data_IF_841168071580
#
_entry.id   IF_841168071580
#
_cell.length_a   1.000
_cell.length_b   1.000
_cell.length_c   1.000
_cell.angle_alpha   90.00
_cell.angle_beta   90.00
_cell.angle_gamma   90.00
#
_symmetry.space_group_name_H-M   'P 1'
#
loop_
_entity.id
_entity.type
_entity.pdbx_description
1 polymer ?
#
# COMPACT_ATOMS: atom_id res chain seq x y z
N UNK A 1 52.41 13.18 38.60
CA UNK A 1 51.40 13.51 38.21
C UNK A 1 50.08 12.92 37.63
N UNK A 2 50.20 11.94 38.08
CA UNK A 2 48.45 11.10 37.40
C UNK A 2 47.33 10.73 37.15
N UNK A 3 46.82 11.18 36.14
CA UNK A 3 45.16 11.35 36.18
C UNK A 3 44.51 10.06 36.17
N UNK A 4 43.33 10.11 37.17
CA UNK A 4 42.80 8.85 37.28
C UNK A 4 41.57 8.64 36.15
N UNK A 5 41.50 8.17 35.00
CA UNK A 5 40.53 7.73 34.47
C UNK A 5 39.40 7.22 35.26
N UNK A 6 38.44 7.88 35.28
CA UNK A 6 37.39 7.04 36.44
C UNK A 6 35.82 6.43 35.26
N UNK A 7 35.86 5.14 35.45
CA UNK A 7 34.75 4.76 34.56
C UNK A 7 33.39 4.99 34.94
N UNK A 8 33.07 5.36 34.08
CA UNK A 8 31.49 6.31 34.26
C UNK A 8 30.39 5.57 33.09
N UNK A 9 31.16 4.62 32.26
CA UNK A 9 29.75 3.68 31.10
C UNK A 9 28.96 3.19 31.43
N UNK A 10 28.79 2.30 33.20
CA UNK A 10 28.09 1.48 33.24
C UNK A 10 26.73 1.92 33.65
N UNK A 11 26.55 2.83 34.46
CA UNK A 11 25.07 3.32 34.98
C UNK A 11 24.15 3.23 34.21
N UNK A 12 24.28 3.86 32.59
CA UNK A 12 23.61 4.16 31.39
C UNK A 12 22.84 2.83 30.68
N UNK A 13 23.93 1.56 30.83
CA UNK A 13 23.53 0.63 30.26
C UNK A 13 22.95 -0.59 31.53
N UNK A 14 22.61 -0.51 32.49
CA UNK A 14 22.20 -0.66 33.53
C UNK A 14 20.39 -0.37 33.44
N UNK A 15 20.31 0.63 33.35
CA UNK A 15 19.18 1.45 33.13
C UNK A 15 18.20 0.84 31.90
N UNK A 16 18.70 1.09 30.86
CA UNK A 16 18.21 0.65 29.32
C UNK A 16 17.95 -0.99 29.64
N UNK A 17 18.74 -1.70 29.96
CA UNK A 17 18.32 -3.17 30.56
C UNK A 17 16.63 -3.24 31.36
N UNK A 18 16.54 -2.68 32.05
CA UNK A 18 15.72 -2.44 32.80
C UNK A 18 14.20 -2.09 32.62
N UNK A 19 14.42 -1.13 31.46
CA UNK A 19 13.52 -0.37 30.60
C UNK A 19 13.07 -1.54 29.91
N UNK A 20 13.83 -2.28 28.98
CA UNK A 20 13.37 -3.50 27.98
C UNK A 20 12.74 -4.58 28.82
N UNK A 21 13.38 -4.83 29.85
CA UNK A 21 12.44 -6.13 31.18
C UNK A 21 10.95 -5.45 31.46
N UNK A 22 10.99 -4.37 31.49
CA UNK A 22 9.65 -3.47 32.32
C UNK A 22 8.97 -3.75 30.74
N UNK A 23 9.38 -3.39 29.82
CA UNK A 23 8.73 -3.40 28.34
C UNK A 23 8.44 -5.04 28.25
N UNK A 24 8.63 -5.91 27.94
CA UNK A 24 8.25 -7.08 27.81
C UNK A 24 7.57 -7.79 29.36
N UNK A 25 7.56 -7.58 30.17
CA UNK A 25 6.79 -7.83 31.33
C UNK A 25 5.63 -7.70 31.52
N UNK A 26 5.37 -6.13 30.72
CA UNK A 26 3.62 -5.68 30.20
C UNK A 26 3.09 -5.96 28.95
N UNK A 27 3.81 -6.35 28.14
CA UNK A 27 3.20 -7.23 27.07
C UNK A 27 2.83 -8.62 27.10
N UNK A 28 3.51 -9.51 27.69
CA UNK A 28 3.32 -10.66 28.50
C UNK A 28 2.19 -10.71 29.03
N UNK A 29 1.71 -9.35 30.35
CA UNK A 29 0.98 -9.36 31.03
C UNK A 29 -0.36 -8.93 30.19
N UNK A 30 -0.25 -8.38 29.27
CA UNK A 30 -1.36 -8.09 28.47
C UNK A 30 -2.19 -9.27 27.63
N UNK A 31 -0.77 -10.20 27.22
CA UNK A 31 -1.05 -11.12 26.58
C UNK A 31 -1.86 -12.28 27.20
N UNK A 32 -1.08 -12.46 28.32
CA UNK A 32 -1.85 -13.40 29.25
C UNK A 32 -3.05 -13.10 30.09
N UNK A 33 -3.83 -12.35 29.94
CA UNK A 33 -5.09 -11.05 30.35
C UNK A 33 -5.77 -11.31 29.14
N UNK A 34 -5.55 -11.43 27.84
CA UNK A 34 -6.45 -11.46 26.63
C UNK A 34 -6.40 -12.98 27.12
N UNK A 35 -5.92 -14.34 26.86
CA UNK A 35 -5.90 -15.38 26.74
C UNK A 35 -6.48 -15.79 27.81
N UNK A 36 -6.86 -15.29 29.44
CA UNK A 36 -7.38 -16.06 30.29
C UNK A 36 -8.59 -15.65 30.70
N UNK A 37 -8.98 -14.23 30.28
CA UNK A 37 -9.76 -13.74 30.29
C UNK A 37 -11.31 -14.32 29.53
N UNK A 38 -10.41 -14.04 28.42
CA UNK A 38 -11.30 -15.04 27.06
C UNK A 38 -11.57 -16.25 27.15
N UNK A 39 -11.28 -16.72 28.13
CA UNK A 39 -11.35 -18.55 27.45
C UNK A 39 -12.59 -18.56 28.92
N UNK A 40 -12.78 -18.08 29.97
CA UNK A 40 -14.05 -18.28 31.00
C UNK A 40 -15.39 -18.10 30.55
N UNK A 41 -15.76 -16.99 29.26
CA UNK A 41 -17.29 -17.02 29.42
C UNK A 41 -17.77 -17.98 27.88
N UNK A 42 -16.64 -18.96 27.47
CA UNK A 42 -17.94 -19.53 26.38
C UNK A 42 -18.66 -21.00 26.93
N UNK A 43 -18.47 -21.22 28.22
CA UNK A 43 -19.13 -22.53 28.32
C UNK A 43 -20.18 -22.74 29.88
N UNK A 44 -21.38 -21.90 29.37
CA UNK A 44 -22.46 -22.10 30.27
C UNK A 44 -24.03 -21.10 29.04
N UNK A 45 -23.45 -21.79 27.94
CA UNK A 45 -24.88 -21.80 27.06
C UNK A 45 -25.31 -22.82 26.28
N UNK A 46 -25.47 -24.13 26.34
CA UNK A 46 -25.73 -25.08 25.77
C UNK A 46 -26.63 -26.01 26.76
N UNK A 47 -27.53 -25.89 27.47
CA UNK A 47 -28.65 -26.01 27.74
C UNK A 47 -30.09 -25.98 27.46
N UNK A 48 -30.58 -26.94 26.30
CA UNK A 48 -31.98 -27.04 26.41
C UNK A 48 -33.13 -25.97 26.80
N UNK A 49 -33.85 -25.72 25.57
CA UNK A 49 -35.35 -25.67 25.38
C UNK A 49 -35.26 -24.77 24.63
N UNK A 50 -36.12 -24.80 23.36
CA UNK A 50 -36.85 -24.54 22.01
C UNK A 50 -38.20 -23.48 23.02
N UNK A 51 -37.99 -22.62 22.44
CA UNK A 51 -38.78 -21.05 22.26
C UNK A 51 -38.96 -20.41 20.70
N UNK A 52 -40.31 -20.36 20.46
CA UNK A 52 -40.44 -19.62 19.30
C UNK A 52 -40.32 -17.85 19.24
N UNK A 53 -39.34 -17.33 19.88
CA UNK A 53 -39.07 -16.19 19.65
C UNK A 53 -38.28 -15.59 19.26
N UNK A 54 -37.70 -15.44 17.96
CA UNK A 54 -36.61 -15.06 16.61
C UNK A 54 -37.18 -13.93 16.40
N UNK A 55 -36.44 -12.64 17.20
CA UNK A 55 -36.95 -11.28 16.66
C UNK A 55 -36.07 -10.42 17.42
N UNK A 56 -35.35 -9.75 17.49
CA UNK A 56 -34.35 -8.87 18.29
C UNK A 56 -33.60 -9.67 19.32
N UNK A 57 -32.05 -10.15 18.79
CA UNK A 57 -30.88 -10.54 19.42
C UNK A 57 -30.04 -10.47 18.95
N UNK A 58 -29.35 -9.26 17.95
CA UNK A 58 -28.45 -9.69 16.61
C UNK A 58 -27.82 -8.58 16.90
N UNK A 59 -27.08 -7.82 17.69
CA UNK A 59 -26.82 -6.46 17.81
C UNK A 59 -25.16 -6.99 18.57
N UNK A 60 -24.16 -6.86 18.29
CA UNK A 60 -23.01 -6.63 19.66
C UNK A 60 -22.40 -7.84 20.07
N UNK A 61 -22.24 -9.17 18.62
CA UNK A 61 -21.29 -9.73 18.41
C UNK A 61 -20.21 -8.79 17.54
N UNK A 62 -19.12 -8.59 18.82
CA UNK A 62 -17.90 -7.67 18.34
C UNK A 62 -17.10 -8.84 17.60
N UNK A 63 -17.21 -8.97 16.21
CA UNK A 63 -16.28 -9.54 15.24
C UNK A 63 -14.83 -9.86 15.75
N UNK A 64 -14.41 -10.65 15.23
CA UNK A 64 -13.01 -11.15 16.34
C UNK A 64 -12.07 -10.36 15.03
N UNK A 65 -12.52 -9.59 14.23
CA UNK A 65 -11.94 -8.81 13.21
C UNK A 65 -12.19 -7.57 13.82
N UNK A 66 -12.93 -6.84 13.62
CA UNK A 66 -13.16 -5.75 15.04
C UNK A 66 -12.57 -5.32 16.35
N UNK A 67 -12.06 -6.46 16.84
CA UNK A 67 -11.60 -6.43 18.26
C UNK A 67 -9.76 -6.86 17.92
N UNK A 68 -9.37 -7.29 16.71
CA UNK A 68 -8.29 -6.86 16.18
C UNK A 68 -8.00 -5.71 15.63
N UNK A 69 -9.12 -4.96 14.98
CA UNK A 69 -8.63 -3.62 14.36
C UNK A 69 -8.71 -2.52 15.51
N UNK A 70 -9.71 -2.70 16.73
CA UNK A 70 -9.30 -1.95 18.43
C UNK A 70 -7.85 -2.51 18.57
N UNK A 71 -7.67 -3.33 18.45
CA UNK A 71 -6.19 -3.62 19.80
C UNK A 71 -5.08 -3.28 18.69
N UNK A 72 -5.09 -3.02 17.03
CA UNK A 72 -4.43 -2.71 16.65
C UNK A 72 -4.47 -1.16 16.83
N UNK A 73 -5.19 -0.17 16.57
CA UNK A 73 -5.38 1.24 16.96
C UNK A 73 -4.70 1.68 18.03
N UNK A 74 -5.01 0.55 19.06
CA UNK A 74 -4.82 1.42 20.75
C UNK A 74 -3.21 1.00 20.67
N UNK A 75 -2.91 0.00 20.07
CA UNK A 75 -1.26 -0.47 20.23
C UNK A 75 -0.82 0.63 19.56
N UNK A 76 -0.66 1.01 18.58
CA UNK A 76 -0.42 2.20 17.90
C UNK A 76 -0.49 3.68 18.55
N UNK A 77 -1.45 4.03 19.50
CA UNK A 77 -1.67 5.05 20.23
C UNK A 77 -0.79 5.21 21.32
N UNK A 78 -0.62 3.50 22.22
CA UNK A 78 0.32 3.26 23.27
C UNK A 78 1.84 3.92 22.93
N UNK A 79 2.15 2.95 21.69
CA UNK A 79 3.48 3.31 21.17
C UNK A 79 3.56 4.09 20.57
N UNK A 80 2.99 5.02 20.05
CA UNK A 80 2.89 6.87 19.88
C UNK A 80 3.12 7.97 21.19
N UNK A 81 2.98 7.34 22.42
CA UNK A 81 2.76 7.90 23.45
C UNK A 81 3.79 7.86 24.27
N UNK A 82 4.12 6.61 23.96
CA UNK A 82 5.82 5.92 24.22
C UNK A 82 7.17 6.74 23.90
N UNK A 83 7.11 6.72 22.73
CA UNK A 83 7.77 7.07 21.48
C UNK A 83 8.38 8.50 21.99
N UNK A 84 7.52 9.64 22.35
CA UNK A 84 7.04 10.97 22.84
C UNK A 84 7.93 10.99 23.83
N UNK A 85 7.60 10.22 24.95
CA UNK A 85 8.15 10.72 26.18
C UNK A 85 9.05 9.93 25.99
N UNK A 86 9.47 9.29 25.71
CA UNK A 86 10.88 8.71 25.56
C UNK A 86 12.01 9.99 24.64
N UNK A 87 11.50 10.42 23.14
CA UNK A 87 11.66 11.61 22.62
C UNK A 87 11.75 12.82 23.98
N UNK A 88 10.85 13.25 24.36
CA UNK A 88 11.29 14.03 25.64
C UNK A 88 12.17 13.68 26.67
N UNK A 89 12.68 12.63 27.68
CA UNK A 89 13.43 12.46 28.06
C UNK A 89 14.80 12.56 27.39
N UNK A 90 14.90 11.80 26.19
CA UNK A 90 16.19 12.23 25.49
C UNK A 90 16.70 14.09 25.50
N UNK A 91 15.69 14.12 25.15
CA UNK A 91 15.43 15.94 24.03
C UNK A 91 16.35 16.62 26.09
N UNK A 92 16.03 15.80 27.19
CA UNK A 92 16.21 16.93 28.40
C UNK A 92 17.38 16.38 29.00
N UNK A 93 18.05 15.14 28.40
CA UNK A 93 19.48 14.85 29.27
C UNK A 93 20.07 15.10 28.53
N UNK A 94 20.14 14.96 26.96
CA UNK A 94 21.07 16.04 25.80
C UNK A 94 21.13 17.35 26.72
N UNK A 95 19.78 18.21 26.51
CA UNK A 95 19.87 19.59 27.39
C UNK A 95 20.85 19.87 28.85
N UNK A 96 20.43 19.08 29.58
CA UNK A 96 21.43 19.38 30.75
C UNK A 96 22.92 18.64 30.38
N UNK A 97 23.25 17.57 29.94
CA UNK A 97 24.38 17.53 29.46
C UNK A 97 25.44 18.66 28.48
N UNK A 98 24.42 19.37 27.98
CA UNK A 98 25.29 20.68 27.20
C UNK A 98 25.24 21.86 28.05
N UNK A 99 24.09 22.07 29.14
CA UNK A 99 23.99 23.30 29.98
C UNK A 99 25.09 22.94 31.11
N UNK A 100 25.87 21.97 31.58
CA UNK A 100 26.43 21.66 32.68
C UNK A 100 25.97 21.76 33.76
N UNK A 101 24.66 22.24 34.43
CA UNK A 101 23.84 22.34 35.16
C UNK A 101 23.47 20.60 36.15
N UNK A 102 24.41 20.67 36.77
CA UNK A 102 23.91 18.95 37.28
C UNK A 102 22.79 19.19 38.24
N UNK A 103 21.93 18.82 37.92
CA UNK A 103 20.55 18.39 38.04
C UNK A 103 20.47 18.72 39.99
N UNK A 104 19.78 19.73 40.49
CA UNK A 104 19.51 19.32 41.87
C UNK A 104 18.20 18.60 41.87
N UNK A 105 18.63 17.07 43.32
CA UNK A 105 17.47 16.48 43.50
C UNK A 105 16.23 17.13 43.93
N UNK A 106 14.96 17.04 42.86
CA UNK A 106 14.06 17.91 43.28
C UNK A 106 12.82 17.67 41.78
N UNK A 107 12.12 16.54 42.52
CA UNK A 107 10.86 16.13 41.34
C UNK A 107 10.05 17.63 40.78
N UNK A 108 10.64 17.79 39.53
CA UNK A 108 10.20 18.99 38.97
C UNK A 108 8.37 18.50 38.72
N UNK A 109 7.77 19.37 38.80
CA UNK A 109 6.15 19.23 38.84
C UNK A 109 5.98 19.33 37.54
N UNK A 110 5.20 18.43 36.15
CA UNK A 110 5.33 18.13 34.91
C UNK A 110 4.32 19.86 33.88
N UNK A 111 4.24 20.81 35.21
CA UNK A 111 2.74 21.59 34.24
C UNK A 111 3.89 23.38 33.80
N UNK A 112 4.98 23.03 33.20
CA UNK A 112 5.48 24.46 32.85
C UNK A 112 5.62 24.70 31.00
N UNK A 113 4.50 25.03 30.30
CA UNK A 113 4.55 25.19 29.13
C UNK A 113 6.03 25.26 28.49
N UNK A 114 6.56 24.20 27.19
CA UNK A 114 7.60 24.60 26.38
C UNK A 114 7.87 25.81 26.03
N UNK A 115 9.17 26.19 26.50
CA UNK A 115 9.41 27.89 25.51
C UNK A 115 8.72 27.89 23.50
N UNK A 116 8.44 28.88 24.10
CA UNK A 116 7.86 28.60 22.39
C UNK A 116 9.41 28.79 21.81
N UNK A 117 9.39 28.69 20.11
CA UNK A 117 10.89 28.42 19.92
C UNK A 117 11.38 29.54 19.32
N UNK A 118 9.90 30.33 19.04
CA UNK A 118 10.54 32.33 18.68
C UNK A 118 11.22 32.76 19.77
N UNK A 119 11.34 32.46 20.72
CA UNK A 119 11.85 33.79 22.09
C UNK A 119 14.32 32.47 22.35
N UNK A 120 13.91 31.25 21.22
CA UNK A 120 15.19 31.11 21.30
C UNK A 120 16.32 32.30 20.50
N UNK A 121 17.52 32.37 20.85
CA UNK A 121 18.83 33.49 20.09
C UNK A 121 19.13 32.41 18.95
N UNK A 122 18.98 33.35 17.84
CA UNK A 122 19.23 32.25 16.19
C UNK A 122 19.94 31.30 16.25
N UNK A 123 20.66 31.02 16.80
CA UNK A 123 21.66 30.00 17.00
C UNK A 123 21.16 29.15 17.80
N UNK A 124 20.80 29.32 19.00
CA UNK A 124 19.99 28.21 19.43
C UNK A 124 18.44 27.50 18.61
N UNK A 125 17.91 28.38 17.55
CA UNK A 125 16.99 28.21 16.77
C UNK A 125 17.53 27.13 15.73
N UNK A 126 18.67 27.26 15.28
CA UNK A 126 19.29 26.26 14.24
C UNK A 126 19.45 25.02 15.04
N UNK A 127 20.18 24.98 16.03
CA UNK A 127 20.41 24.01 17.17
C UNK A 127 19.15 23.19 17.59
N UNK A 128 17.67 23.87 17.67
CA UNK A 128 16.81 23.07 17.77
C UNK A 128 15.90 22.55 16.41
N UNK A 129 16.37 23.22 15.25
CA UNK A 129 15.56 22.13 14.30
C UNK A 129 16.78 21.36 13.83
N UNK A 130 17.26 21.31 13.89
CA UNK A 130 18.58 20.23 13.51
C UNK A 130 18.20 19.06 14.81
N UNK A 131 18.32 19.04 15.88
CA UNK A 131 17.91 18.46 16.74
C UNK A 131 16.47 17.46 16.64
N UNK A 132 15.57 18.66 16.27
CA UNK A 132 14.34 17.86 15.38
C UNK A 132 14.46 16.87 14.36
N UNK A 133 15.42 17.19 13.47
CA UNK A 133 15.40 16.89 12.45
C UNK A 133 16.12 15.18 12.21
N UNK A 134 17.31 15.12 13.08
CA UNK A 134 17.96 14.17 14.01
C UNK A 134 17.15 13.09 14.59
N UNK A 135 16.07 13.72 15.45
CA UNK A 135 15.07 12.85 16.45
C UNK A 135 13.87 12.58 15.48
N UNK A 136 13.68 12.80 14.40
CA UNK A 136 12.88 12.65 13.10
C UNK A 136 13.42 11.26 12.12
N UNK A 137 14.46 11.32 12.33
CA UNK A 137 15.13 10.12 11.65
C UNK A 137 15.44 9.56 12.28
N UNK A 138 15.84 8.94 13.76
CA UNK A 138 16.18 8.29 14.41
C UNK A 138 14.46 7.41 14.86
N UNK A 139 13.40 8.33 14.74
CA UNK A 139 12.23 7.66 14.98
C UNK A 139 11.83 6.73 13.86
N UNK A 140 11.99 7.87 12.54
CA UNK A 140 11.76 6.74 11.27
C UNK A 140 12.64 5.16 10.89
N UNK A 141 13.92 5.58 11.30
CA UNK A 141 14.95 4.26 11.75
C UNK A 141 14.58 3.25 12.75
N UNK A 142 14.03 3.57 14.13
CA UNK A 142 13.72 2.71 15.24
C UNK A 142 11.82 2.16 14.26
N UNK A 143 11.33 2.51 13.84
CA UNK A 143 10.14 2.86 13.49
C UNK A 143 10.47 1.52 12.19
N UNK A 144 11.09 1.60 11.51
CA UNK A 144 11.56 0.76 10.55
C UNK A 144 12.36 -0.60 11.05
N UNK A 145 13.11 -0.64 12.22
CA UNK A 145 13.81 -1.63 12.62
C UNK A 145 12.38 -2.85 13.25
N UNK A 146 11.85 -1.68 14.49
CA UNK A 146 10.77 -2.99 15.13
C UNK A 146 9.67 -3.29 14.31
N UNK A 147 9.24 -2.66 13.01
CA UNK A 147 8.55 -3.55 12.23
C UNK A 147 8.79 -4.33 11.06
N UNK A 148 10.68 -4.77 11.39
CA UNK A 148 10.85 -5.66 10.54
C UNK A 148 11.14 -7.08 11.72
N UNK A 149 11.61 -6.89 13.13
CA UNK A 149 11.79 -7.92 13.65
C UNK A 149 10.42 -8.47 14.61
N UNK A 150 9.40 -7.47 14.86
CA UNK A 150 8.19 -8.02 15.05
C UNK A 150 7.45 -8.94 14.42
N UNK A 151 7.25 -7.95 12.80
CA UNK A 151 6.81 -8.97 11.76
C UNK A 151 7.51 -10.47 11.12
N UNK A 152 9.15 -10.40 11.63
CA UNK A 152 9.78 -11.65 11.44
C UNK A 152 9.42 -12.85 12.90
N UNK A 153 9.40 -11.70 14.17
CA UNK A 153 8.41 -12.93 15.07
C UNK A 153 7.24 -13.51 15.26
N UNK A 154 6.41 -12.48 14.18
CA UNK A 154 4.94 -12.81 14.24
C UNK A 154 4.87 -14.25 13.19
N UNK A 155 5.85 -13.56 11.89
CA UNK A 155 5.62 -14.99 11.00
C UNK A 155 6.37 -16.00 11.74
N UNK A 156 7.20 -16.35 12.36
CA UNK A 156 7.73 -17.17 13.40
C UNK A 156 6.27 -17.91 13.80
N UNK A 157 5.96 -17.38 14.89
CA UNK A 157 4.52 -17.67 15.58
C UNK A 157 3.76 -18.45 14.61
N UNK A 158 3.29 -17.85 13.16
CA UNK A 158 2.43 -18.13 12.70
C UNK A 158 2.45 -19.68 11.95
N UNK A 159 3.92 -19.29 11.34
CA UNK A 159 4.62 -20.90 10.61
C UNK A 159 4.96 -21.93 11.65
N UNK A 160 4.58 -21.66 12.98
CA UNK A 160 5.76 -22.77 14.23
C UNK A 160 4.33 -23.34 14.13
N UNK A 161 3.27 -23.28 14.01
CA UNK A 161 1.76 -24.08 14.39
C UNK A 161 1.64 -25.26 12.92
N UNK A 162 2.57 -24.88 12.18
CA UNK A 162 1.55 -25.88 11.23
C UNK A 162 2.50 -26.92 10.79
N UNK A 163 3.06 -27.80 12.50
CA UNK A 163 4.24 -28.61 11.50
C UNK A 163 3.98 -29.89 12.23
N UNK A 164 2.86 -29.82 13.27
CA UNK A 164 2.60 -31.28 13.99
C UNK A 164 1.23 -31.79 14.21
N UNK A 165 0.51 -31.59 12.71
CA UNK A 165 -0.69 -32.59 13.40
C UNK A 165 -0.88 -33.72 11.62
N UNK A 166 0.18 -34.12 10.58
CA UNK A 166 -0.35 -34.90 9.88
C UNK A 166 -0.17 -36.64 10.02
N UNK A 167 -1.15 -37.47 10.76
CA UNK A 167 -1.76 -38.35 11.15
C UNK A 167 -3.23 -39.24 10.99
N UNK A 168 -3.49 -40.27 10.07
CA UNK A 168 -4.32 -41.04 9.89
C UNK A 168 -5.55 -40.46 10.39
N UNK A 169 -6.95 -40.39 9.29
CA UNK A 169 -7.71 -41.55 9.35
C UNK A 169 -8.52 -41.24 7.67
N UNK A 170 -8.88 -42.03 7.11
CA UNK A 170 -9.37 -42.81 5.77
C UNK A 170 -9.55 -44.36 6.14
N UNK A 171 -11.04 -44.74 5.36
CA UNK A 171 -12.09 -44.79 4.09
C UNK A 171 -13.19 -44.90 4.79
N UNK A 172 -13.84 -44.40 3.06
CA UNK A 172 -14.93 -45.80 2.76
C UNK A 172 -16.64 -44.89 3.51
N UNK A 173 -17.46 -45.12 2.31
CA UNK A 173 -18.33 -45.79 1.56
C UNK A 173 -19.75 -44.73 0.69
N UNK A 174 -19.51 -44.92 -0.56
CA UNK A 174 -21.03 -44.84 -1.07
C UNK A 174 -22.17 -43.72 -0.65
N UNK A 175 -23.15 -43.11 -1.74
CA UNK A 175 -24.14 -44.00 -2.18
C UNK A 175 -24.47 -42.67 -3.19
N UNK A 176 -25.29 -43.19 -4.22
CA UNK A 176 -26.04 -42.54 -5.45
C UNK A 176 -27.75 -41.70 -5.09
N UNK A 177 -27.45 -40.52 -5.29
CA UNK A 177 -29.02 -40.48 -5.73
C UNK A 177 -28.86 -39.60 -7.13
N UNK A 178 -29.01 -40.10 -8.54
CA UNK A 178 -30.28 -38.94 -9.21
C UNK A 178 -31.12 -38.84 -9.49
N UNK A 179 -31.98 -37.53 -10.09
CA UNK A 179 -32.85 -37.47 -10.75
C UNK A 179 -32.30 -36.49 -11.96
N UNK A 180 -32.78 -36.62 -13.11
CA UNK A 180 -33.93 -36.58 -13.71
C UNK A 180 -34.56 -34.91 -14.13
N UNK A 181 -34.50 -34.36 -14.79
CA UNK A 181 -35.27 -33.81 -16.26
C UNK A 181 -36.10 -32.81 -15.60
N UNK A 182 -36.33 -32.15 -16.92
CA UNK A 182 -37.60 -31.30 -17.51
C UNK A 182 -37.25 -30.06 -18.36
N UNK A 183 -37.15 -30.21 -19.71
CA UNK A 183 -37.37 -29.45 -20.84
C UNK A 183 -38.30 -28.20 -20.28
N UNK A 184 -37.92 -27.33 -21.22
CA UNK A 184 -38.83 -26.22 -21.78
C UNK A 184 -38.42 -25.39 -22.70
N UNK A 185 -38.92 -25.67 -24.39
CA UNK A 185 -38.50 -25.00 -25.18
C UNK A 185 -39.58 -23.88 -25.36
N UNK A 186 -38.86 -22.26 -25.96
CA UNK A 186 -40.05 -21.65 -26.86
C UNK A 186 -38.62 -20.43 -27.85
N UNK A 187 -38.80 -20.85 -28.70
CA UNK A 187 -38.67 -19.83 -30.00
C UNK A 187 -40.36 -19.70 -30.21
N UNK A 188 -40.15 -18.64 -31.39
CA UNK A 188 -39.18 -17.40 -32.03
C UNK A 188 -39.81 -16.26 -32.20
N UNK A 189 -39.67 -15.55 -32.68
CA UNK A 189 -39.79 -14.01 -33.48
C UNK A 189 -39.03 -13.64 -34.34
N UNK A 190 -39.43 -13.92 -35.54
CA UNK A 190 -39.25 -13.25 -37.00
C UNK A 190 -39.97 -11.72 -37.07
N UNK A 191 -39.01 -10.42 -37.38
CA UNK A 191 -39.87 -10.14 -38.30
C UNK A 191 -39.15 -8.85 -39.19
N UNK A 192 -38.08 -8.98 -39.99
CA UNK A 192 -38.07 -7.92 -41.71
C UNK A 192 -37.94 -6.90 -41.02
N UNK A 193 -37.00 -6.15 -41.57
CA UNK A 193 -36.85 -5.22 -43.25
C UNK A 193 -35.51 -4.44 -43.58
N UNK A 194 -34.81 -5.35 -44.56
CA UNK A 194 -33.58 -4.44 -45.15
C UNK A 194 -34.50 -3.63 -46.03
N UNK A 195 -33.53 -2.24 -46.56
CA UNK A 195 -33.44 -1.82 -47.86
C UNK A 195 -31.88 -1.77 -47.54
N UNK A 196 -31.70 -2.07 -49.14
CA UNK A 196 -29.93 -1.97 -50.02
C UNK A 196 -30.93 -0.49 -50.98
N UNK A 197 -29.82 -0.44 -52.15
CA UNK A 197 -28.83 0.40 -52.25
C UNK A 197 -29.18 2.29 -53.45
N UNK A 198 -28.17 2.86 -53.10
CA UNK A 198 -27.64 3.69 -54.36
C UNK A 198 -26.68 4.85 -54.11
N UNK A 199 -26.51 5.05 -55.19
CA UNK A 199 -24.53 5.16 -55.99
C UNK A 199 -24.33 6.55 -56.06
N UNK A 200 -23.04 6.04 -56.30
CA UNK A 200 -21.54 7.54 -56.41
C UNK A 200 -22.06 8.90 -57.47
N UNK A 201 -21.55 9.91 -57.39
CA UNK A 201 -20.19 9.83 -58.20
C UNK A 201 -18.88 10.91 -57.36
N UNK A 202 -17.70 10.30 -58.07
CA UNK A 202 -16.61 10.83 -57.72
C UNK A 202 -16.31 12.39 -58.29
N UNK A 203 -14.80 12.04 -58.50
CA UNK A 203 -13.99 13.24 -57.82
C UNK A 203 -13.44 14.71 -58.73
N UNK A 204 -12.09 15.59 -58.57
CA UNK A 204 -11.46 15.75 -58.99
C UNK A 204 -10.18 16.25 -58.58
N UNK A 205 -9.10 15.63 -59.16
CA UNK A 205 -7.97 15.56 -59.01
C UNK A 205 -7.12 17.41 -58.83
N UNK A 206 -5.97 17.08 -58.40
CA UNK A 206 -4.71 18.09 -59.60
C UNK A 206 -3.44 17.58 -58.51
N UNK A 207 -2.52 16.57 -59.36
CA UNK A 207 -1.79 16.95 -60.28
C UNK A 207 -0.13 17.09 -59.42
N UNK A 208 0.46 15.74 -59.39
CA UNK A 208 1.77 15.49 -59.67
C UNK A 208 2.66 16.96 -59.32
N UNK A 209 4.04 16.29 -58.78
CA UNK A 209 5.08 16.65 -58.85
C UNK A 209 6.12 15.76 -58.32
N UNK A 210 6.71 15.01 -58.94
CA UNK A 210 8.19 14.48 -58.31
C UNK A 210 8.70 14.33 -60.02
N UNK A 211 9.95 14.78 -60.21
CA UNK A 211 11.10 14.42 -59.08
C UNK A 211 12.46 15.61 -59.75
N UNK A 212 13.65 15.48 -58.85
CA UNK A 212 14.85 14.97 -59.67
C UNK A 212 15.98 14.36 -58.39
N UNK A 213 16.29 13.05 -58.92
CA UNK A 213 17.45 12.32 -58.70
C UNK A 213 18.57 13.10 -59.28
N UNK A 214 19.85 13.52 -58.70
CA UNK A 214 21.10 12.46 -58.81
C UNK A 214 21.53 12.08 -57.39
N UNK A 215 22.62 11.07 -57.12
CA UNK A 215 23.78 10.51 -57.61
C UNK A 215 24.45 9.45 -57.33
N UNK A 216 24.82 8.25 -57.83
CA UNK A 216 25.39 7.27 -57.52
C UNK A 216 27.35 7.21 -57.25
N UNK A 217 27.76 7.47 -56.03
CA UNK A 217 28.72 7.39 -55.57
C UNK A 217 28.63 7.06 -54.03
N UNK A 218 29.61 6.22 -53.45
CA UNK A 218 30.80 5.10 -53.36
C UNK A 218 30.69 4.41 -53.01
N UNK A 219 31.61 2.91 -52.98
CA UNK A 219 31.49 1.88 -52.37
C UNK A 219 32.53 2.61 -51.18
N UNK A 220 32.45 2.18 -49.74
CA UNK A 220 33.29 1.81 -48.90
C UNK A 220 33.18 0.92 -47.71
N UNK A 221 34.28 -0.06 -48.36
CA UNK A 221 34.95 -0.51 -47.59
C UNK A 221 34.29 -1.68 -46.52
N UNK A 222 34.49 -3.26 -46.54
CA UNK A 222 34.63 -3.93 -45.61
C UNK A 222 34.84 -3.41 -44.70
N UNK A 223 34.13 -3.16 -43.58
CA UNK A 223 34.22 -3.39 -42.15
C UNK A 223 34.58 -4.21 -41.68
N UNK A 224 35.59 -5.03 -40.71
CA UNK A 224 35.25 -6.23 -39.93
C UNK A 224 34.14 -6.54 -39.06
N UNK A 225 33.97 -7.77 -39.40
CA UNK A 225 32.64 -8.09 -38.89
C UNK A 225 32.70 -8.35 -36.97
N UNK A 226 32.20 -7.18 -35.98
CA UNK A 226 32.18 -6.93 -35.06
C UNK A 226 31.44 -8.25 -34.11
N UNK A 227 32.45 -8.88 -33.56
CA UNK A 227 31.59 -10.10 -32.91
C UNK A 227 30.31 -9.66 -32.36
N UNK A 228 29.40 -10.31 -32.57
CA UNK A 228 28.00 -10.04 -31.74
C UNK A 228 27.81 -10.10 -30.42
N UNK A 229 27.65 -9.08 -29.61
CA UNK A 229 27.69 -9.04 -28.38
C UNK A 229 26.50 -9.63 -27.53
N UNK A 230 26.58 -10.80 -27.37
CA UNK A 230 25.18 -12.22 -27.18
C UNK A 230 24.80 -10.47 -25.84
N UNK A 231 23.11 -10.64 -26.28
CA UNK A 231 22.48 -9.74 -25.77
C UNK A 231 22.57 -10.34 -24.24
N UNK A 232 22.48 -9.38 -23.30
CA UNK A 232 22.29 -9.66 -21.65
C UNK A 232 21.13 -10.93 -21.44
N UNK A 233 21.16 -11.83 -20.82
CA UNK A 233 19.97 -12.21 -20.64
C UNK A 233 19.00 -11.63 -19.71
N UNK A 234 17.55 -11.59 -20.65
CA UNK A 234 16.95 -10.71 -19.32
C UNK A 234 16.28 -11.73 -17.72
N UNK A 235 16.08 -10.38 -17.32
CA UNK A 235 15.89 -10.92 -15.96
C UNK A 235 14.41 -11.35 -15.79
N UNK A 236 14.27 -12.15 -14.95
CA UNK A 236 13.02 -12.52 -14.86
C UNK A 236 12.18 -11.50 -14.19
N UNK A 237 10.93 -11.14 -14.67
CA UNK A 237 9.86 -10.29 -13.59
C UNK A 237 9.87 -10.52 -12.53
N UNK A 238 9.58 -9.71 -11.78
CA UNK A 238 9.28 -10.14 -10.01
C UNK A 238 8.16 -10.20 -10.03
N UNK A 239 7.60 -10.87 -8.91
CA UNK A 239 6.53 -11.91 -9.18
C UNK A 239 6.10 -10.79 -7.91
N UNK A 240 4.54 -10.95 -7.72
CA UNK A 240 4.19 -9.71 -6.85
C UNK A 240 4.31 -10.45 -5.60
N UNK A 241 4.07 -9.52 -4.72
CA UNK A 241 3.96 -9.78 -3.21
C UNK A 241 2.35 -9.72 -3.03
N UNK A 242 1.96 -10.58 -1.49
CA UNK A 242 0.47 -10.30 -1.18
C UNK A 242 0.54 -9.25 -1.10
N UNK A 243 1.22 -8.21 -0.18
CA UNK A 243 0.78 -6.87 0.46
C UNK A 243 0.68 -5.44 -1.01
N UNK A 244 1.86 -5.97 -1.90
CA UNK A 244 1.21 -5.55 -3.20
C UNK A 244 -0.07 -5.75 -3.96
N UNK A 245 -1.25 -6.81 -3.30
CA UNK A 245 -2.10 -7.12 -4.25
C UNK A 245 -3.04 -6.38 -3.25
N UNK A 246 -2.78 -5.71 -2.21
CA UNK A 246 -4.07 -4.77 -1.59
C UNK A 246 -4.25 -3.89 -2.06
N UNK A 247 -5.66 -2.99 -2.49
CA UNK A 247 -5.79 -2.26 -2.80
C UNK A 247 -5.37 -1.01 -2.11
N UNK A 248 -5.03 -0.25 -2.78
CA UNK A 248 -4.25 1.08 -2.05
C UNK A 248 -5.25 2.61 -2.36
N UNK A 249 -6.53 2.49 -3.47
CA UNK A 249 -7.20 3.40 -3.08
C UNK A 249 -8.23 3.62 -2.13
N UNK A 250 -9.11 4.43 -1.75
CA UNK A 250 -10.61 4.31 -0.54
C UNK A 250 -11.34 3.09 -1.42
N UNK A 251 -11.58 2.28 -0.63
CA UNK A 251 -12.86 1.57 -0.28
C UNK A 251 -13.64 1.43 0.95
N UNK A 252 -14.95 2.10 0.80
CA UNK A 252 -15.73 2.47 -0.10
C UNK A 252 -15.32 4.25 -0.87
N UNK A 253 -15.79 4.32 -2.04
CA UNK A 253 -15.25 5.69 -2.98
C UNK A 253 -16.01 6.58 -2.00
N UNK A 254 -16.04 7.30 -1.90
CA UNK A 254 -16.32 9.17 -1.26
C UNK A 254 -17.30 9.03 -2.50
N UNK A 255 -18.57 9.46 -1.66
CA UNK A 255 -19.78 10.22 -2.04
C UNK A 255 -19.22 11.73 -3.06
N UNK A 256 -20.02 12.15 -4.05
CA UNK A 256 -20.12 13.37 -4.75
C UNK A 256 -18.61 13.71 -5.13
N UNK A 257 -17.97 12.63 -5.00
CA UNK A 257 -15.66 12.79 -5.44
C UNK A 257 -15.99 12.12 -6.65
N UNK A 258 -14.67 12.78 -7.56
CA UNK A 258 -14.14 11.40 -7.96
C UNK A 258 -13.34 11.30 -7.77
N UNK A 259 -13.19 9.59 -7.36
CA UNK A 259 -12.37 8.64 -6.80
C UNK A 259 -12.14 7.53 -7.29
N UNK A 260 -10.96 6.93 -7.16
CA UNK A 260 -10.45 5.50 -8.07
C UNK A 260 -11.21 4.27 -7.35
N UNK A 261 -12.01 3.71 -8.20
CA UNK A 261 -12.55 2.37 -7.86
C UNK A 261 -11.65 0.64 -7.97
N UNK A 262 -10.57 1.29 -8.89
CA UNK A 262 -9.90 0.05 -9.46
C UNK A 262 -9.04 0.29 -10.36
N UNK A 263 -7.31 -0.23 -9.84
CA UNK A 263 -6.92 0.20 -10.80
C UNK A 263 -5.85 -1.43 -11.06
N UNK A 264 -5.33 -1.77 -11.95
CA UNK A 264 -4.98 -3.00 -12.23
C UNK A 264 -4.21 -3.26 -14.00
N UNK A 265 -4.27 -4.36 -14.18
CA UNK A 265 -3.71 -4.93 -15.36
C UNK A 265 -5.34 -4.40 -16.51
N UNK A 266 -4.85 -3.95 -17.49
CA UNK A 266 -5.86 -3.89 -18.67
C UNK A 266 -6.20 -5.87 -19.19
N UNK A 267 -7.72 -5.74 -19.22
CA UNK A 267 -8.22 -7.14 -19.80
C UNK A 267 -7.67 -7.39 -21.06
N UNK A 268 -7.63 -6.20 -21.97
CA UNK A 268 -7.46 -6.55 -23.23
C UNK A 268 -6.24 -6.52 -23.80
N UNK A 269 -5.71 -6.91 -25.09
CA UNK A 269 -4.19 -7.28 -25.78
C UNK A 269 -3.90 -6.21 -25.61
N UNK A 270 -3.91 -5.16 -25.01
CA UNK A 270 -2.81 -4.14 -24.86
C UNK A 270 -2.46 -4.27 -23.35
N UNK A 271 -1.97 -5.34 -22.69
CA UNK A 271 -1.10 -5.26 -21.73
C UNK A 271 -1.25 -4.14 -20.92
N UNK A 272 -1.66 -3.17 -20.39
CA UNK A 272 -1.19 -2.24 -20.13
C UNK A 272 -2.19 -2.12 -18.16
N UNK A 273 -2.30 -1.05 -18.23
CA UNK A 273 -2.69 0.10 -16.73
C UNK A 273 -4.20 0.45 -17.05
N UNK A 274 -5.03 -0.33 -16.38
CA UNK A 274 -6.49 0.13 -16.25
C UNK A 274 -6.89 0.78 -15.08
N UNK A 275 -7.54 2.32 -15.03
CA UNK A 275 -7.64 3.14 -13.88
C UNK A 275 -8.93 3.24 -14.33
N UNK A 276 -10.12 2.73 -13.50
CA UNK A 276 -11.62 2.60 -13.14
C UNK A 276 -11.65 3.70 -12.50
N UNK A 277 -12.77 4.78 -12.76
CA UNK A 277 -13.09 5.70 -12.13
C UNK A 277 -14.41 5.71 -11.34
N UNK A 278 -14.45 6.52 -9.91
CA UNK A 278 -16.23 6.69 -10.06
C UNK A 278 -16.97 7.58 -11.03
N UNK A 279 -16.26 8.31 -11.90
CA UNK A 279 -16.98 9.24 -12.74
C UNK A 279 -16.03 9.56 -14.30
N UNK A 280 -16.42 9.79 -15.00
CA UNK A 280 -15.15 10.17 -16.32
C UNK A 280 -14.56 11.38 -16.31
N UNK A 281 -13.28 10.85 -16.17
CA UNK A 281 -12.31 12.05 -16.26
C UNK A 281 -12.72 13.01 -16.99
N UNK A 282 -12.64 14.31 -16.83
CA UNK A 282 -12.97 15.49 -17.92
C UNK A 282 -12.14 15.42 -19.54
N UNK A 283 -10.91 14.77 -19.07
CA UNK A 283 -10.39 14.52 -20.60
C UNK A 283 -9.37 13.33 -20.63
N UNK A 284 -8.74 12.83 -21.46
CA UNK A 284 -8.03 12.15 -21.44
C UNK A 284 -6.23 12.91 -21.73
N UNK A 285 -6.35 13.78 -21.78
CA UNK A 285 -4.79 15.08 -22.03
C UNK A 285 -5.18 15.53 -20.09
N UNK A 286 -5.85 15.55 -19.34
CA UNK A 286 -6.08 16.31 -18.19
C UNK A 286 -5.84 14.55 -17.47
N UNK A 287 -5.93 13.96 -17.63
CA UNK A 287 -5.55 12.04 -17.18
C UNK A 287 -3.99 12.20 -17.62
N UNK A 288 -3.52 12.37 -18.88
CA UNK A 288 -2.18 12.55 -18.78
C UNK A 288 -1.17 13.21 -18.22
N UNK A 289 -2.47 14.51 -18.07
CA UNK A 289 -1.08 15.71 -17.10
C UNK A 289 -1.21 15.44 -15.59
N UNK A 290 -2.09 14.95 -15.28
CA UNK A 290 -2.14 14.70 -13.98
C UNK A 290 -2.20 12.93 -13.54
N UNK A 291 -1.76 12.16 -14.14
CA UNK A 291 -1.86 10.80 -14.26
C UNK A 291 -0.12 10.46 -14.45
N UNK A 292 0.77 10.32 -13.55
CA UNK A 292 2.40 9.53 -13.90
C UNK A 292 2.25 7.95 -13.48
N UNK A 293 3.00 7.61 -14.16
CA UNK A 293 3.44 6.40 -14.39
C UNK A 293 4.92 5.93 -14.11
N UNK A 294 5.35 5.36 -13.03
CA UNK A 294 6.54 5.36 -12.87
C UNK A 294 7.16 3.69 -12.78
N UNK A 295 8.44 2.87 -13.39
CA UNK A 295 8.28 2.14 -13.57
C UNK A 295 9.14 1.63 -12.28
N UNK A 296 9.72 0.24 -12.30
CA UNK A 296 10.89 -0.29 -10.85
C UNK A 296 11.60 0.56 -10.28
N UNK A 297 12.39 1.44 -11.79
CA UNK A 297 14.09 1.74 -10.84
C UNK A 297 13.31 3.46 -10.23
N UNK A 298 11.65 3.82 -10.59
CA UNK A 298 11.56 5.00 -9.94
C UNK A 298 11.37 6.05 -11.12
N UNK A 299 11.51 5.96 -12.30
CA UNK A 299 11.60 6.62 -13.37
C UNK A 299 9.89 6.81 -14.06
N UNK A 300 9.97 8.16 -14.45
CA UNK A 300 8.69 8.19 -15.12
C UNK A 300 8.93 7.96 -16.11
N UNK A 301 7.84 6.97 -16.67
CA UNK A 301 7.58 6.41 -18.12
C UNK A 301 6.35 7.55 -18.87
N UNK A 302 6.54 7.49 -20.51
CA UNK A 302 5.53 8.62 -21.34
C UNK A 302 4.45 7.60 -21.48
N UNK A 303 3.21 7.54 -21.05
CA UNK A 303 2.18 6.37 -21.63
C UNK A 303 1.18 7.42 -22.03
N UNK A 304 0.73 6.54 -23.00
CA UNK A 304 -0.77 7.30 -24.11
C UNK A 304 -1.60 6.30 -23.07
N UNK A 305 -2.70 7.61 -22.71
CA UNK A 305 -4.25 6.84 -22.46
C UNK A 305 -4.85 7.39 -23.49
N UNK A 306 -5.71 5.99 -22.79
CA UNK A 306 -7.13 5.55 -24.10
C UNK A 306 -8.31 5.20 -23.09
N UNK A 307 -9.54 5.83 -23.29
CA UNK A 307 -10.75 4.66 -23.13
C UNK A 307 -11.80 4.23 -23.73
N UNK A 308 -12.23 3.28 -23.19
CA UNK A 308 -12.94 2.03 -24.47
C UNK A 308 -14.36 2.51 -24.25
N UNK A 309 -15.49 1.66 -24.37
CA UNK A 309 -16.87 1.91 -24.18
C UNK A 309 -17.21 2.65 -23.13
N UNK A 310 -16.21 2.20 -21.63
CA UNK A 310 -17.03 2.60 -20.41
C UNK A 310 -15.88 3.93 -20.23
N UNK A 311 -16.42 5.22 -20.49
CA UNK A 311 -15.78 6.59 -20.45
C UNK A 311 -15.31 6.86 -18.96
N UNK A 312 -15.18 6.03 -17.99
CA UNK A 312 -14.98 6.19 -16.64
C UNK A 312 -12.93 5.17 -16.67
N UNK A 313 -13.36 4.25 -17.22
CA UNK A 313 -12.47 3.12 -17.91
C UNK A 313 -11.70 3.75 -18.50
N UNK A 314 -10.39 3.83 -17.90
CA UNK A 314 -9.06 4.59 -18.88
C UNK A 314 -8.21 3.74 -18.85
N UNK A 315 -7.04 3.11 -20.29
CA UNK A 315 -6.45 2.22 -20.27
C UNK A 315 -5.09 2.84 -20.87
N UNK A 316 -3.78 2.61 -20.64
CA UNK A 316 -2.61 2.66 -21.46
C UNK A 316 -2.36 2.21 -22.59
N UNK A 317 -1.63 2.41 -23.35
CA UNK A 317 -0.87 1.54 -24.25
C UNK A 317 -0.56 0.34 -23.68
N UNK A 318 0.02 -0.66 -24.79
CA UNK A 318 1.18 -1.59 -23.88
C UNK A 318 2.05 -1.31 -23.63
N UNK A 319 2.52 -1.95 -22.07
CA UNK A 319 3.31 -2.11 -21.41
C UNK A 319 4.45 -2.90 -21.78
N UNK A 320 5.47 -3.29 -20.95
CA UNK A 320 6.56 -4.67 -20.96
C UNK A 320 5.94 -4.88 -19.26
N UNK A 321 5.85 -6.30 -19.17
CA UNK A 321 5.54 -6.87 -18.27
C UNK A 321 6.27 -6.33 -16.97
N UNK A 322 6.41 -5.91 -15.66
CA UNK A 322 6.83 -5.46 -14.87
C UNK A 322 5.73 -4.80 -13.83
N UNK A 323 6.62 -4.17 -12.35
CA UNK A 323 6.06 -3.45 -11.76
C UNK A 323 6.20 -2.23 -11.83
N UNK A 324 5.34 -1.26 -11.74
CA UNK A 324 4.90 0.03 -11.74
C UNK A 324 4.49 0.86 -11.28
N UNK A 325 4.54 1.78 -10.49
CA UNK A 325 3.79 2.98 -9.09
C UNK A 325 3.05 4.03 -10.34
N UNK A 326 1.18 4.01 -10.02
CA UNK A 326 0.93 5.03 -10.36
C UNK A 326 0.41 5.57 -9.42
N UNK A 327 1.04 7.92 -10.28
CA UNK A 327 0.71 8.71 -9.28
C UNK A 327 -0.31 9.05 -9.86
N UNK A 328 -1.29 9.45 -9.41
CA UNK A 328 -2.92 10.15 -9.48
C UNK A 328 -2.67 11.21 -8.69
N UNK A 329 -2.37 13.19 -9.25
CA UNK A 329 -2.52 14.02 -8.11
C UNK A 329 -4.28 14.65 -8.31
N UNK A 330 -4.24 15.17 -7.04
CA UNK A 330 -5.72 15.62 -6.64
C UNK A 330 -6.29 16.83 -7.71
N UNK A 331 -5.16 17.25 -8.42
CA UNK A 331 -5.91 18.13 -9.85
C UNK A 331 -6.81 17.59 -10.43
N UNK A 332 -6.70 16.18 -10.58
CA UNK A 332 -7.44 15.50 -11.93
C UNK A 332 -9.43 15.61 -11.78
N UNK A 333 -9.69 16.33 -12.10
CA UNK A 333 -11.14 16.28 -12.56
C UNK A 333 -12.01 15.23 -13.34
N UNK A 334 -13.47 15.37 -12.67
CA UNK A 334 -14.27 14.69 -13.70
C UNK A 334 -14.94 15.76 -14.82
N UNK A 335 -15.76 14.72 -15.73
CA UNK A 335 -16.38 15.89 -16.60
C UNK A 335 -17.50 16.53 -16.04
N UNK A 336 -18.29 15.77 -15.34
CA UNK A 336 -18.96 16.90 -14.21
C UNK A 336 -18.41 17.63 -13.02
N UNK A 337 -16.90 18.14 -13.19
CA UNK A 337 -16.11 18.78 -12.56
C UNK A 337 -15.91 18.20 -10.85
N UNK A 338 -16.63 17.61 -10.65
CA UNK A 338 -15.90 16.43 -9.24
C UNK A 338 -14.31 16.26 -8.99
N UNK A 339 -13.88 16.65 -8.44
CA UNK A 339 -12.18 17.07 -7.58
C UNK A 339 -11.85 15.81 -6.71
N UNK A 340 -10.91 15.23 -7.33
CA UNK A 340 -9.99 13.82 -6.67
C UNK A 340 -9.93 14.57 -5.59
N UNK A 341 -9.96 13.88 -4.31
CA UNK A 341 -9.88 14.67 -2.99
C UNK A 341 -8.68 14.56 -2.43
N UNK A 342 -7.67 13.83 -3.18
CA UNK A 342 -6.30 13.53 -2.52
C UNK A 342 -5.37 12.70 -3.36
N UNK A 343 -3.93 13.23 -3.26
CA UNK A 343 -3.06 12.36 -4.47
C UNK A 343 -3.44 11.27 -3.81
N UNK A 344 -3.23 9.75 -4.35
CA UNK A 344 -3.39 8.90 -4.83
C UNK A 344 -1.57 8.02 -5.27
N UNK A 345 -1.61 7.02 -4.59
CA UNK A 345 -0.11 6.48 -5.46
C UNK A 345 0.01 5.25 -4.82
N UNK A 346 0.01 4.40 -5.75
CA UNK A 346 0.35 2.75 -5.28
C UNK A 346 0.74 1.65 -6.62
N UNK A 347 0.88 0.74 -6.00
CA UNK A 347 1.84 -0.58 -7.33
C UNK A 347 0.69 -0.73 -7.82
N UNK A 348 0.84 -1.02 -9.20
CA UNK A 348 0.27 -1.89 -10.46
C UNK A 348 1.37 -2.71 -10.85
N UNK A 349 0.78 -3.93 -11.19
CA UNK A 349 1.40 -5.12 -12.31
C UNK A 349 1.06 -5.28 -13.83
N UNK A 350 2.00 -5.56 -14.63
CA UNK A 350 1.26 -5.93 -15.64
C UNK A 350 1.65 -7.42 -16.04
N UNK A 351 0.94 -8.58 -16.01
CA UNK A 351 1.73 -9.78 -16.82
C UNK A 351 1.77 -9.51 -17.92
N UNK A 352 2.77 -10.38 -18.38
CA UNK A 352 3.27 -11.10 -19.73
C UNK A 352 2.56 -11.70 -20.76
#
# INVERSE_FOLDING_TARGET
MTNPQTMRGGVIGAFLTLVAIAAVAVVVFVAVDILLLGSTNLNRMTGQSSSLFASAQDEQAISAADAVRMGREEAERVAAGVARDAARQAARSTIAERTGEAAPDGVVKADSPSPALNTLSGSQQIAAREAKRVAERIADQIARDIATDELMAYVDSVTGYAGESASDDAPADEDQQASADETSADEPVETVATPEPSPRPAPPKPKASAPPAPTATASSANRPAQPERSAPARRPAPKPSALDLKPWWPNPAPAGQLSLRFAGQAQSDSHGIALLFTAPPASLDAVASQVRVLNDSGEAIEVSWSSGRNPALVQTTALPAGRYVVIINQGLRSETGEAMPRKLEGPVFVRP
#
